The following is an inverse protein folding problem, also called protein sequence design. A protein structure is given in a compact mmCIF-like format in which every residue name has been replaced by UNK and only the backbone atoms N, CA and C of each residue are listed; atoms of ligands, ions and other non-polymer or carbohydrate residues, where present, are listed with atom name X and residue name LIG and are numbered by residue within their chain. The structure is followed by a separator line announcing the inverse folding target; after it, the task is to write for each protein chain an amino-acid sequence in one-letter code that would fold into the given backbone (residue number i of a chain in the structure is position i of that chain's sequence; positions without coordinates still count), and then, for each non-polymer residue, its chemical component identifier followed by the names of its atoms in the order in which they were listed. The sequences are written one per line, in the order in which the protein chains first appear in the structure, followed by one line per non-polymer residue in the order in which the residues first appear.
data_IF_368666372112
#
_entry.id   IF_368666372112
#
_cell.length_a   1.000
_cell.length_b   1.000
_cell.length_c   1.000
_cell.angle_alpha   90.00
_cell.angle_beta   90.00
_cell.angle_gamma   90.00
#
_symmetry.space_group_name_H-M   'P 1'
#
loop_
_entity.id
_entity.type
_entity.pdbx_description
1 polymer ?
#
# COMPACT_ATOMS: atom_id res chain seq x y z
N UNK A 1 31.65 13.77 64.11
CA UNK A 1 31.03 13.72 63.58
C UNK A 1 31.07 13.51 61.79
N UNK A 2 30.55 12.24 61.64
CA UNK A 2 30.81 12.23 60.30
C UNK A 2 29.54 12.32 59.54
N UNK A 3 29.37 13.04 58.45
CA UNK A 3 28.73 13.18 57.16
C UNK A 3 28.37 12.13 56.33
N UNK A 4 27.57 11.17 56.72
CA UNK A 4 26.90 10.43 55.70
C UNK A 4 26.66 11.29 54.05
N UNK A 5 27.21 10.83 53.08
CA UNK A 5 26.64 11.09 51.80
C UNK A 5 25.75 10.54 51.12
N UNK A 6 24.38 10.77 51.35
CA UNK A 6 23.49 9.76 50.18
C UNK A 6 23.67 9.62 49.14
N UNK A 7 24.40 8.77 48.53
CA UNK A 7 24.17 9.00 46.95
C UNK A 7 23.00 8.14 46.59
N UNK A 8 21.86 8.68 45.46
CA UNK A 8 20.45 8.16 45.45
C UNK A 8 20.95 8.22 43.41
N UNK A 9 21.90 6.88 43.26
CA UNK A 9 21.47 6.97 41.79
C UNK A 9 19.96 6.42 41.22
N UNK A 10 19.02 7.62 40.74
CA UNK A 10 18.10 7.00 40.02
C UNK A 10 18.29 6.19 38.75
N UNK A 11 18.54 5.29 38.93
CA UNK A 11 17.92 3.84 37.68
C UNK A 11 16.72 4.49 37.03
N UNK A 12 17.29 5.00 35.74
CA UNK A 12 15.90 5.23 34.97
C UNK A 12 15.68 3.90 34.34
N UNK A 13 14.67 3.60 34.70
CA UNK A 13 14.33 2.52 34.23
C UNK A 13 13.86 2.58 32.51
N UNK A 14 14.72 2.24 31.81
CA UNK A 14 14.18 2.40 30.17
C UNK A 14 12.81 1.50 30.03
N UNK A 15 11.57 2.25 29.81
CA UNK A 15 11.00 1.63 29.63
C UNK A 15 10.69 0.46 28.18
N UNK A 16 10.59 -0.70 28.18
CA UNK A 16 10.93 -1.78 27.80
C UNK A 16 9.62 -1.19 26.34
N UNK A 17 10.39 -1.00 25.34
CA UNK A 17 9.98 -0.73 23.97
C UNK A 17 9.07 -1.78 23.24
N UNK A 18 7.73 -2.25 23.74
CA UNK A 18 7.32 -3.11 23.14
C UNK A 18 6.26 -2.62 21.89
N UNK A 19 7.34 -3.27 21.00
CA UNK A 19 6.18 -2.86 19.27
C UNK A 19 5.26 -4.10 19.39
N UNK A 20 3.84 -3.16 19.35
CA UNK A 20 2.98 -3.93 18.63
C UNK A 20 2.80 -4.25 17.35
N UNK A 21 2.65 -5.92 17.54
CA UNK A 21 2.47 -6.58 16.13
C UNK A 21 1.08 -6.33 15.15
N UNK A 22 1.31 -5.82 14.23
CA UNK A 22 0.04 -5.46 13.24
C UNK A 22 0.11 -6.27 11.86
N UNK A 23 -1.43 -6.19 11.47
CA UNK A 23 -1.93 -6.97 10.80
C UNK A 23 -2.27 -6.26 9.40
N UNK A 24 -1.60 -5.86 7.89
CA UNK A 24 -1.79 -5.45 7.16
C UNK A 24 -2.17 -5.98 6.13
N UNK A 25 -3.89 -5.78 5.57
CA UNK A 25 -4.33 -6.70 4.25
C UNK A 25 -3.75 -5.86 3.01
N UNK A 26 -3.64 -6.19 1.80
CA UNK A 26 -3.69 -5.75 0.59
C UNK A 26 -5.56 -6.15 0.37
N UNK A 27 -5.55 -4.50 -0.56
CA UNK A 27 -7.04 -4.26 -1.03
C UNK A 27 -7.17 -4.01 -2.55
N UNK A 28 -7.76 -4.28 -3.25
CA UNK A 28 -7.76 -4.15 -4.75
C UNK A 28 -9.33 -3.37 -4.81
N UNK A 29 -8.94 -1.94 -5.38
CA UNK A 29 -9.92 -1.30 -6.21
C UNK A 29 -10.55 -0.66 -7.37
N UNK A 30 -10.40 -1.82 -7.96
CA UNK A 30 -10.14 -1.90 -9.56
C UNK A 30 -11.28 -3.27 -9.93
N UNK A 31 -12.28 -3.67 -9.44
CA UNK A 31 -13.74 -4.33 -9.89
C UNK A 31 -14.78 -3.32 -10.06
N UNK A 32 -15.30 -3.90 -11.15
CA UNK A 32 -16.27 -2.96 -11.25
C UNK A 32 -17.36 -3.68 -12.49
N UNK A 33 -18.82 -4.07 -12.39
CA UNK A 33 -19.98 -4.60 -12.74
C UNK A 33 -20.71 -3.05 -14.17
N UNK A 34 -21.52 -4.21 -14.81
CA UNK A 34 -22.22 -3.29 -15.86
C UNK A 34 -23.26 -2.58 -15.00
N UNK A 35 -23.53 -2.86 -13.26
CA UNK A 35 -24.55 -2.61 -13.44
C UNK A 35 -24.20 -0.92 -12.29
N UNK A 36 -22.69 -0.85 -12.04
CA UNK A 36 -22.29 0.06 -11.18
C UNK A 36 -21.79 1.16 -11.92
N UNK A 37 -20.72 -0.02 -12.68
CA UNK A 37 -19.43 1.23 -13.49
C UNK A 37 -19.74 0.89 -15.12
N UNK A 38 -21.01 0.34 -15.89
CA UNK A 38 -21.50 0.55 -17.15
C UNK A 38 -20.62 -0.50 -17.84
N UNK A 39 -19.69 -0.76 -17.04
CA UNK A 39 -18.83 -2.24 -18.03
C UNK A 39 -18.46 -3.28 -17.07
N UNK A 40 -18.37 -4.52 -17.00
CA UNK A 40 -17.19 -4.77 -16.61
C UNK A 40 -15.64 -4.61 -16.45
N UNK A 41 -15.29 -4.65 -14.83
CA UNK A 41 -13.28 -4.63 -14.86
C UNK A 41 -13.11 -5.18 -13.87
N UNK A 42 -11.79 -5.37 -14.63
CA UNK A 42 -11.18 -6.87 -14.24
C UNK A 42 -11.14 -8.41 -13.56
N UNK A 43 -12.97 -8.16 -13.53
CA UNK A 43 -13.47 -9.57 -13.81
C UNK A 43 -13.43 -10.47 -15.10
N UNK A 44 -13.22 -9.59 -16.03
CA UNK A 44 -13.55 -10.07 -17.47
C UNK A 44 -11.47 -9.81 -18.44
N UNK A 45 -11.15 -9.49 -17.69
CA UNK A 45 -9.91 -9.67 -17.69
C UNK A 45 -9.12 -10.77 -18.22
N UNK A 46 -8.04 -10.43 -19.29
CA UNK A 46 -7.47 -11.71 -20.02
C UNK A 46 -6.49 -12.00 -19.31
N UNK A 47 -5.90 -13.73 -19.64
CA UNK A 47 -5.25 -13.86 -18.55
C UNK A 47 -3.74 -13.47 -19.51
N UNK A 48 -2.96 -13.14 -18.30
CA UNK A 48 -1.83 -12.20 -18.18
C UNK A 48 -0.80 -13.37 -18.85
N UNK A 49 0.27 -12.90 -19.71
CA UNK A 49 2.04 -14.03 -19.70
C UNK A 49 2.37 -14.01 -18.21
N UNK A 50 3.06 -15.23 -17.91
CA UNK A 50 3.42 -15.19 -16.77
C UNK A 50 4.66 -14.74 -16.57
N UNK A 51 5.21 -14.17 -15.98
CA UNK A 51 6.82 -13.38 -15.58
C UNK A 51 7.69 -14.42 -15.60
N UNK A 52 7.70 -15.49 -15.48
CA UNK A 52 8.40 -16.36 -15.24
C UNK A 52 8.53 -18.20 -16.77
N UNK A 53 9.47 -17.44 -17.53
CA UNK A 53 9.58 -18.65 -18.81
C UNK A 53 9.34 -19.53 -18.93
N UNK A 54 9.89 -20.39 -17.65
CA UNK A 54 9.10 -22.12 -17.66
C UNK A 54 7.35 -22.30 -17.47
N UNK A 55 6.94 -21.05 -16.26
CA UNK A 55 5.29 -20.94 -15.72
C UNK A 55 5.10 -20.61 -17.40
N UNK A 56 5.27 -19.60 -18.18
CA UNK A 56 4.47 -19.14 -19.25
C UNK A 56 4.84 -20.17 -20.24
N UNK A 57 5.66 -20.92 -20.41
CA UNK A 57 5.81 -22.07 -21.41
C UNK A 57 4.72 -23.12 -21.72
N UNK A 58 4.49 -23.14 -19.99
CA UNK A 58 3.24 -24.50 -19.51
C UNK A 58 1.99 -23.80 -19.65
N UNK A 59 1.66 -22.53 -19.73
CA UNK A 59 0.22 -22.31 -19.70
C UNK A 59 0.03 -21.05 -20.88
N UNK A 60 0.70 -21.31 -21.95
CA UNK A 60 1.19 -20.35 -23.09
C UNK A 60 -0.54 -20.47 -23.68
N UNK A 61 -0.80 -21.45 -23.87
CA UNK A 61 -2.44 -21.91 -24.08
C UNK A 61 -3.49 -21.36 -23.94
N UNK A 62 -2.91 -20.54 -22.50
CA UNK A 62 -4.44 -19.79 -21.96
C UNK A 62 -4.09 -18.06 -22.28
N UNK A 63 -2.92 -17.84 -22.67
CA UNK A 63 -2.79 -16.56 -22.73
C UNK A 63 -3.09 -16.04 -23.66
N UNK A 64 -4.13 -14.51 -23.23
CA UNK A 64 -5.13 -13.68 -24.25
C UNK A 64 -6.55 -14.52 -23.95
N UNK A 65 -6.95 -15.16 -23.53
CA UNK A 65 -8.25 -16.44 -23.15
C UNK A 65 -8.68 -14.96 -22.17
N UNK A 66 -9.46 -14.90 -22.41
CA UNK A 66 -10.85 -13.59 -21.60
C UNK A 66 -11.92 -14.34 -20.62
N UNK A 67 -11.82 -13.53 -20.13
CA UNK A 67 -13.12 -13.99 -18.91
C UNK A 67 -14.02 -13.73 -19.59
N UNK A 68 -15.09 -14.34 -18.70
CA UNK A 68 -16.48 -14.26 -19.10
C UNK A 68 -17.72 -14.25 -18.05
N UNK A 69 -17.66 -13.13 -17.05
CA UNK A 69 -18.79 -12.56 -16.02
C UNK A 69 -19.93 -12.54 -16.49
N UNK A 70 -21.03 -13.07 -15.64
CA UNK A 70 -20.34 -13.76 -14.40
C UNK A 70 -20.12 -14.87 -13.87
N UNK A 71 -19.92 -15.33 -14.80
CA UNK A 71 -19.90 -17.66 -15.08
C UNK A 71 -18.76 -17.13 -14.59
N UNK A 72 -17.61 -17.05 -15.60
CA UNK A 72 -16.14 -17.17 -15.39
C UNK A 72 -15.74 -15.65 -15.10
N UNK A 73 -14.76 -16.08 -13.70
CA UNK A 73 -14.45 -14.45 -13.23
C UNK A 73 -12.53 -14.74 -13.51
N UNK A 74 -12.00 -13.50 -13.63
CA UNK A 74 -10.44 -13.44 -13.85
C UNK A 74 -10.29 -13.62 -12.06
N UNK A 75 -10.77 -14.27 -11.33
CA UNK A 75 -10.01 -14.53 -10.20
C UNK A 75 -9.59 -16.45 -9.68
N UNK A 76 -9.75 -16.36 -8.58
CA UNK A 76 -8.67 -17.92 -8.66
C UNK A 76 -10.47 -18.52 -7.27
N UNK A 77 -10.86 -17.67 -6.94
CA UNK A 77 -12.21 -18.07 -6.16
C UNK A 77 -13.17 -17.18 -6.30
N UNK A 78 -14.39 -17.38 -7.09
CA UNK A 78 -15.83 -17.35 -7.05
C UNK A 78 -16.40 -16.50 -5.66
N UNK A 79 -16.17 -15.15 -5.26
CA UNK A 79 -16.93 -14.67 -4.11
C UNK A 79 -18.35 -14.88 -4.11
N UNK A 80 -18.55 -14.97 -2.56
CA UNK A 80 -19.54 -15.43 -2.41
C UNK A 80 -20.77 -14.65 -2.73
N UNK A 81 -20.65 -13.49 -2.37
CA UNK A 81 -21.67 -12.49 -3.09
C UNK A 81 -21.65 -12.05 -4.37
N UNK A 82 -20.89 -12.90 -5.39
CA UNK A 82 -21.10 -12.55 -6.73
C UNK A 82 -20.01 -11.82 -7.08
N UNK A 83 -19.72 -11.20 -8.26
CA UNK A 83 -18.73 -10.08 -8.52
C UNK A 83 -19.38 -9.24 -8.24
N UNK A 84 -18.50 -8.06 -8.38
CA UNK A 84 -19.00 -6.73 -7.25
C UNK A 84 -18.26 -5.34 -7.69
N UNK A 85 -18.60 -4.17 -7.49
CA UNK A 85 -17.59 -2.85 -7.81
C UNK A 85 -16.85 -2.76 -6.74
N UNK A 86 -16.00 -2.22 -6.94
CA UNK A 86 -14.90 -1.07 -5.94
C UNK A 86 -15.44 -0.17 -5.21
N UNK A 87 -16.35 0.75 -6.20
CA UNK A 87 -16.89 1.54 -5.98
C UNK A 87 -18.61 1.69 -5.52
N UNK A 88 -18.86 0.44 -4.33
CA UNK A 88 -20.27 -0.06 -3.97
C UNK A 88 -19.96 0.33 -2.28
N UNK A 89 -20.56 1.51 -1.74
CA UNK A 89 -20.25 1.66 -0.28
C UNK A 89 -21.02 0.68 0.76
N UNK A 90 -21.93 0.30 0.15
CA UNK A 90 -22.58 -1.20 0.50
C UNK A 90 -21.47 -2.33 1.09
N UNK A 91 -20.92 -2.58 -0.32
CA UNK A 91 -19.89 -3.72 -0.26
C UNK A 91 -18.28 -2.97 0.24
N UNK A 92 -18.42 -2.16 0.23
CA UNK A 92 -16.79 -1.63 0.80
C UNK A 92 -17.09 -1.99 2.29
N UNK A 93 -18.50 -1.36 3.29
CA UNK A 93 -18.80 -1.07 4.43
C UNK A 93 -18.48 -3.12 4.81
N UNK A 94 -19.34 -3.78 4.31
CA UNK A 94 -19.04 -5.16 4.63
C UNK A 94 -17.98 -5.97 4.47
N UNK A 95 -17.37 -5.35 3.19
CA UNK A 95 -15.32 -6.08 3.35
C UNK A 95 -14.88 -5.39 4.70
N UNK A 96 -14.86 -4.22 4.82
CA UNK A 96 -14.59 -3.73 5.93
C UNK A 96 -14.54 -3.95 7.73
N UNK A 97 -15.69 -4.34 7.57
CA UNK A 97 -16.14 -4.86 9.03
C UNK A 97 -15.56 -6.56 8.91
N UNK A 98 -15.46 -6.59 8.07
CA UNK A 98 -15.10 -8.51 7.54
C UNK A 98 -13.32 -8.75 8.21
N UNK A 99 -12.73 -7.50 7.44
CA UNK A 99 -11.04 -7.46 7.54
C UNK A 99 -10.84 -6.80 9.17
N UNK A 100 -11.95 -5.99 9.93
CA UNK A 100 -11.60 -6.01 11.51
C UNK A 100 -12.37 -7.34 12.33
N UNK A 101 -12.91 -7.81 11.36
CA UNK A 101 -13.10 -9.32 12.52
C UNK A 101 -12.30 -10.48 12.28
N UNK A 102 -11.90 -10.11 11.21
CA UNK A 102 -10.05 -11.00 10.92
C UNK A 102 -9.11 -10.51 11.77
N UNK A 103 -9.51 -9.00 12.51
CA UNK A 103 -8.11 -8.98 13.60
C UNK A 103 -6.66 -8.07 12.43
N UNK A 104 -7.30 -7.66 11.39
CA UNK A 104 -6.61 -6.97 10.47
C UNK A 104 -6.66 -5.21 11.11
N UNK A 105 -5.50 -4.38 11.24
CA UNK A 105 -4.99 -3.48 11.51
C UNK A 105 -5.26 -2.28 10.97
N UNK A 106 -5.03 -2.52 9.58
CA UNK A 106 -5.20 -2.11 8.15
C UNK A 106 -5.53 -2.14 6.65
N UNK A 107 -6.31 -1.79 6.30
CA UNK A 107 -6.29 -2.20 4.87
C UNK A 107 -5.01 -1.56 4.00
N UNK A 108 -4.31 -2.06 2.69
CA UNK A 108 -3.60 -1.60 2.28
C UNK A 108 -4.43 -1.47 0.91
N UNK A 109 -4.84 -0.43 0.47
CA UNK A 109 -5.48 0.50 -0.82
C UNK A 109 -4.62 0.48 -2.28
N UNK A 110 -5.15 -0.75 -3.03
CA UNK A 110 -3.68 -0.39 -4.72
C UNK A 110 -4.52 0.92 -5.05
N UNK A 111 -3.42 1.64 -5.41
CA UNK A 111 -3.77 2.71 -5.99
C UNK A 111 -2.63 3.33 -7.26
N UNK A 112 -3.65 3.45 -8.36
CA UNK A 112 -3.23 3.24 -9.79
C UNK A 112 -3.20 4.57 -10.38
N UNK A 113 -2.85 6.01 -9.32
CA UNK A 113 -2.16 6.81 -10.04
C UNK A 113 -2.91 8.10 -9.30
N UNK A 114 -3.13 9.20 -10.01
CA UNK A 114 -3.50 10.49 -9.48
C UNK A 114 -4.18 10.69 -10.59
N UNK A 115 -5.37 11.54 -10.31
CA UNK A 115 -6.21 11.77 -11.66
C UNK A 115 -4.98 12.79 -12.35
N UNK A 116 -5.14 13.00 -14.28
CA UNK A 116 -4.21 13.49 -14.96
C UNK A 116 -3.06 12.92 -14.98
N UNK A 117 -2.51 12.23 -14.02
CA UNK A 117 -1.07 11.24 -14.10
C UNK A 117 -1.13 10.25 -14.52
N UNK A 118 0.22 9.19 -14.87
CA UNK A 118 0.25 7.92 -15.53
C UNK A 118 -0.32 6.95 -14.54
N UNK A 119 -1.61 6.24 -15.50
CA UNK A 119 -2.46 5.25 -14.33
C UNK A 119 -1.43 3.83 -14.85
N UNK A 120 -1.27 3.08 -13.48
CA UNK A 120 -0.41 1.56 -13.61
C UNK A 120 -1.43 0.78 -14.14
N UNK A 121 -2.88 0.77 -14.58
CA UNK A 121 -3.67 -0.26 -14.73
C UNK A 121 -4.15 -0.93 -15.87
N UNK A 122 -3.81 -2.40 -15.91
CA UNK A 122 -3.82 -2.64 -17.57
C UNK A 122 -5.20 -2.77 -18.28
N UNK A 123 -6.56 -2.14 -17.76
CA UNK A 123 -7.67 -1.63 -17.99
C UNK A 123 -7.86 0.07 -18.35
N UNK A 124 -6.85 0.46 -17.95
CA UNK A 124 -7.02 2.31 -17.40
C UNK A 124 -7.90 2.16 -15.98
N UNK A 125 -8.21 1.34 -15.34
CA UNK A 125 -9.05 2.03 -13.74
C UNK A 125 -8.07 2.53 -13.36
N UNK A 126 -8.44 4.05 -13.14
CA UNK A 126 -8.29 4.68 -11.68
C UNK A 126 -8.84 4.75 -10.52
N UNK A 127 -8.19 4.13 -9.20
CA UNK A 127 -8.75 4.23 -8.25
C UNK A 127 -8.87 5.26 -7.39
N UNK A 128 -8.21 6.20 -7.46
CA UNK A 128 -8.00 7.67 -7.07
C UNK A 128 -9.36 7.50 -6.32
N UNK A 129 -10.28 7.86 -7.40
CA UNK A 129 -12.00 8.36 -7.02
C UNK A 129 -12.61 7.27 -5.68
N UNK A 130 -11.72 6.37 -5.57
CA UNK A 130 -12.72 5.04 -4.68
C UNK A 130 -11.86 5.21 -3.28
N UNK A 131 -10.40 6.02 -3.66
CA UNK A 131 -9.67 6.09 -2.36
C UNK A 131 -10.84 6.60 -0.85
N UNK A 132 -11.37 7.63 -1.64
CA UNK A 132 -12.00 8.42 0.06
C UNK A 132 -13.10 7.51 0.47
N UNK A 133 -13.62 6.59 -0.32
CA UNK A 133 -14.83 6.05 -0.02
C UNK A 133 -14.17 4.66 0.78
N UNK A 134 -13.41 3.91 0.60
CA UNK A 134 -12.74 3.21 1.04
C UNK A 134 -12.20 3.40 2.38
N UNK A 135 -11.59 4.79 2.47
CA UNK A 135 -11.27 5.38 3.72
C UNK A 135 -12.31 5.60 4.82
N UNK A 136 -13.32 6.31 4.30
CA UNK A 136 -14.10 6.34 5.34
C UNK A 136 -15.06 5.17 5.67
N UNK A 137 -15.41 3.86 4.62
CA UNK A 137 -15.26 2.55 5.35
C UNK A 137 -14.17 1.96 6.56
N UNK A 138 -13.30 2.22 6.11
CA UNK A 138 -12.36 1.53 7.53
C UNK A 138 -12.48 2.54 8.36
N UNK A 139 -12.83 3.61 8.41
CA UNK A 139 -13.01 4.39 9.42
C UNK A 139 -14.64 3.60 10.49
N UNK A 140 -15.55 3.80 9.64
CA UNK A 140 -16.71 2.99 10.01
C UNK A 140 -16.65 1.70 10.92
N UNK A 141 -15.24 0.80 10.35
CA UNK A 141 -14.97 -0.37 10.92
C UNK A 141 -14.10 -0.55 11.52
N UNK A 142 -13.52 0.88 12.20
CA UNK A 142 -12.48 0.76 13.14
C UNK A 142 -10.99 0.42 12.99
N UNK A 143 -11.08 0.15 11.17
CA UNK A 143 -9.32 -0.03 11.06
C UNK A 143 -8.71 1.42 10.71
N UNK A 144 -7.34 1.09 9.92
CA UNK A 144 -7.03 1.97 9.15
C UNK A 144 -6.95 1.30 7.16
N UNK A 145 -6.55 2.62 7.25
CA UNK A 145 -6.52 2.70 5.49
C UNK A 145 -4.92 3.28 4.67
N UNK A 146 -4.41 2.36 4.53
CA UNK A 146 -2.98 2.66 4.22
C UNK A 146 -2.73 2.62 2.50
N UNK A 147 -2.01 3.11 1.75
CA UNK A 147 -1.77 3.09 0.47
C UNK A 147 -0.77 2.33 -0.43
N UNK A 148 -1.08 1.11 -1.44
CA UNK A 148 -0.27 0.54 -2.21
C UNK A 148 -0.24 1.27 -3.42
N UNK A 149 0.93 2.32 -3.48
CA UNK A 149 0.94 2.96 -4.72
C UNK A 149 1.95 1.54 -6.00
N UNK A 150 1.09 1.42 -6.81
CA UNK A 150 1.38 0.71 -7.85
C UNK A 150 2.25 1.09 -9.11
N UNK A 151 2.89 -0.20 -9.50
CA UNK A 151 3.84 0.61 -10.71
C UNK A 151 3.61 1.45 -11.72
N UNK A 152 3.67 2.44 -12.69
CA UNK A 152 3.25 3.14 -13.55
C UNK A 152 4.80 3.42 -14.41
N UNK A 153 4.42 3.85 -15.65
CA UNK A 153 5.09 4.13 -16.81
C UNK A 153 5.55 5.65 -16.29
N UNK A 154 7.00 5.69 -16.22
CA UNK A 154 7.77 6.95 -15.46
C UNK A 154 7.96 7.42 -13.90
N UNK A 155 7.88 5.96 -13.12
CA UNK A 155 7.54 6.24 -11.94
C UNK A 155 9.22 6.58 -11.42
N UNK A 156 9.08 7.45 -10.84
CA UNK A 156 10.58 7.92 -9.83
C UNK A 156 10.37 9.03 -9.23
N UNK A 157 11.79 9.18 -8.56
CA UNK A 157 11.47 10.29 -7.72
C UNK A 157 10.79 11.76 -7.65
N UNK A 158 10.65 12.15 -8.97
CA UNK A 158 10.05 13.20 -9.26
C UNK A 158 8.23 13.17 -8.91
N UNK A 159 7.80 11.98 -9.69
CA UNK A 159 6.62 11.29 -10.11
C UNK A 159 6.18 11.13 -8.30
N UNK A 160 6.86 10.29 -7.87
CA UNK A 160 6.92 10.03 -6.52
C UNK A 160 6.40 10.87 -5.64
N UNK A 161 7.19 12.28 -6.04
CA UNK A 161 6.74 13.12 -4.69
C UNK A 161 5.20 13.79 -5.12
N UNK A 162 5.10 13.80 -6.28
CA UNK A 162 3.95 14.82 -6.67
C UNK A 162 2.46 13.70 -5.54
N UNK A 163 2.72 12.45 -6.41
CA UNK A 163 1.90 11.49 -5.81
C UNK A 163 1.53 11.27 -4.00
N UNK A 164 3.25 11.83 -3.24
CA UNK A 164 2.74 11.64 -2.16
C UNK A 164 2.19 12.85 -1.29
N UNK A 165 2.25 14.33 -1.96
CA UNK A 165 2.28 15.09 -1.95
C UNK A 165 0.25 15.05 -1.94
N UNK A 166 -0.33 14.22 -2.75
CA UNK A 166 -1.64 14.38 -2.97
C UNK A 166 -2.23 13.43 -2.56
N UNK A 167 -1.52 12.00 -2.10
CA UNK A 167 -2.06 10.84 -1.04
C UNK A 167 -1.91 11.19 0.52
N UNK A 168 -1.22 12.45 0.85
CA UNK A 168 -1.15 12.54 2.66
C UNK A 168 -2.28 13.82 2.59
N UNK A 169 -3.00 14.33 1.63
CA UNK A 169 -4.10 14.88 1.94
C UNK A 169 -5.35 13.93 2.69
N UNK A 170 -5.31 12.77 2.22
CA UNK A 170 -6.34 11.89 2.64
C UNK A 170 -5.91 11.25 4.65
N UNK A 171 -7.11 11.21 4.88
CA UNK A 171 -6.77 10.13 6.56
C UNK A 171 -6.25 9.16 6.63
N UNK A 172 -4.91 8.57 6.06
CA UNK A 172 -4.57 7.99 6.04
C UNK A 172 -3.79 7.06 7.57
N UNK A 173 -3.89 6.01 7.15
CA UNK A 173 -3.25 5.01 8.48
C UNK A 173 -2.01 5.45 8.82
N UNK A 174 -1.64 5.77 10.39
CA UNK A 174 -0.13 6.30 10.63
C UNK A 174 0.62 5.70 11.53
N UNK A 175 1.61 5.25 11.24
CA UNK A 175 2.86 4.78 12.48
C UNK A 175 4.22 5.57 12.84
N UNK A 176 4.64 5.57 13.80
CA UNK A 176 5.71 5.98 13.98
C UNK A 176 6.83 5.63 13.15
N UNK A 177 7.70 6.42 12.83
CA UNK A 177 8.50 6.00 11.44
C UNK A 177 9.94 4.82 12.11
N UNK A 178 9.88 5.33 13.86
CA UNK A 178 10.86 4.71 14.59
C UNK A 178 10.14 3.97 15.70
N UNK A 179 10.01 2.73 15.89
CA UNK A 179 8.80 2.02 17.11
C UNK A 179 8.86 2.67 18.29
N UNK A 180 10.39 2.80 18.50
CA UNK A 180 10.58 3.33 20.04
C UNK A 180 10.96 4.59 20.27
N UNK A 181 11.05 5.76 19.47
CA UNK A 181 11.85 6.78 19.31
C UNK A 181 11.04 7.89 18.51
N UNK A 182 9.60 8.59 18.78
CA UNK A 182 9.22 9.64 17.73
C UNK A 182 8.12 9.38 18.21
N UNK A 183 7.55 10.68 18.49
CA UNK A 183 5.86 11.14 18.86
C UNK A 183 5.22 11.47 17.56
N UNK A 184 6.00 11.54 16.51
CA UNK A 184 5.30 11.78 15.04
C UNK A 184 4.98 10.42 14.50
N UNK A 185 3.68 10.25 13.92
CA UNK A 185 2.85 9.16 13.22
C UNK A 185 2.90 10.33 11.72
N UNK A 186 3.29 9.02 11.21
CA UNK A 186 3.55 9.39 9.53
C UNK A 186 2.44 8.65 8.84
N UNK A 187 1.72 9.05 7.70
CA UNK A 187 0.77 8.27 6.55
C UNK A 187 1.82 7.11 6.50
N UNK A 188 1.41 5.76 6.28
CA UNK A 188 2.21 4.86 5.63
C UNK A 188 1.82 4.44 4.39
N UNK A 189 2.78 4.11 3.38
CA UNK A 189 2.64 4.04 2.05
C UNK A 189 3.31 2.85 1.82
N UNK A 190 2.96 1.98 1.08
CA UNK A 190 4.14 0.67 0.55
C UNK A 190 4.19 0.96 -1.22
N UNK A 191 5.38 0.47 -1.32
CA UNK A 191 5.87 0.93 -2.87
C UNK A 191 5.62 -0.77 -3.31
N UNK A 192 4.77 -0.54 -4.14
CA UNK A 192 4.68 -2.18 -5.13
C UNK A 192 5.99 -1.89 -6.21
N UNK A 193 6.47 -3.05 -6.32
CA UNK A 193 7.68 -3.50 -7.68
C UNK A 193 8.53 -2.27 -7.57
N UNK A 194 9.04 -1.67 -6.05
CA UNK A 194 10.27 -0.94 -6.02
C UNK A 194 11.85 -1.06 -6.59
N UNK A 195 11.96 -2.23 -6.80
CA UNK A 195 12.93 -2.53 -7.15
C UNK A 195 13.06 -2.35 -9.04
N UNK A 196 12.21 -2.06 -9.66
CA UNK A 196 12.11 -1.40 -11.04
C UNK A 196 12.76 -0.15 -11.40
N UNK A 197 12.70 1.02 -10.33
CA UNK A 197 13.43 1.72 -10.05
C UNK A 197 15.12 1.63 -9.26
N UNK A 198 16.25 2.39 -9.73
CA UNK A 198 17.40 1.99 -8.91
C UNK A 198 17.34 2.58 -7.38
N UNK A 199 17.73 2.26 -6.40
CA UNK A 199 18.12 2.30 -5.00
C UNK A 199 18.66 4.36 -5.03
N UNK A 200 19.32 4.56 -5.74
CA UNK A 200 19.81 5.97 -6.20
C UNK A 200 18.65 7.44 -6.33
N UNK A 201 17.43 6.91 -7.37
CA UNK A 201 16.47 7.54 -7.23
C UNK A 201 15.64 7.54 -6.26
N UNK A 202 15.09 6.93 -5.51
CA UNK A 202 15.09 6.58 -4.10
C UNK A 202 15.44 6.98 -3.10
N UNK A 203 16.66 6.80 -3.17
CA UNK A 203 17.63 8.19 -2.19
C UNK A 203 17.45 9.67 -2.24
N UNK A 204 16.70 10.13 -3.61
CA UNK A 204 16.31 11.56 -4.37
C UNK A 204 15.68 11.74 -3.34
N UNK A 205 14.64 10.86 -3.05
CA UNK A 205 13.13 10.99 -2.00
C UNK A 205 13.48 10.77 -0.99
N UNK A 206 13.73 9.86 -0.08
CA UNK A 206 13.70 9.25 0.99
C UNK A 206 14.72 9.31 1.83
N UNK A 207 16.12 9.46 1.19
CA UNK A 207 16.94 9.89 2.44
C UNK A 207 17.11 11.65 2.54
N UNK A 208 17.33 11.90 3.75
CA UNK A 208 17.43 13.00 4.73
C UNK A 208 18.07 13.75 3.50
N UNK A 209 19.39 13.63 2.83
CA UNK A 209 19.93 14.84 1.95
C UNK A 209 19.82 14.48 0.46
N UNK A 210 18.73 13.78 0.08
CA UNK A 210 17.99 13.77 -0.93
C UNK A 210 17.74 15.15 -1.56
N UNK A 211 17.72 15.47 -2.94
CA UNK A 211 17.88 16.47 -3.27
C UNK A 211 15.95 17.41 -3.42
N UNK A 212 15.16 15.73 -3.44
CA UNK A 212 13.73 15.91 -2.98
C UNK A 212 12.91 15.32 -2.49
N UNK A 213 13.92 15.38 -1.16
CA UNK A 213 13.66 14.86 0.35
C UNK A 213 11.90 15.23 0.65
N UNK A 214 11.34 13.92 1.10
CA UNK A 214 9.91 14.30 1.87
C UNK A 214 10.66 14.36 3.07
N UNK A 215 11.41 13.78 3.34
CA UNK A 215 11.32 13.52 4.93
C UNK A 215 11.58 15.25 6.07
N UNK A 216 10.80 15.48 7.22
CA UNK A 216 10.77 15.82 7.63
C UNK A 216 10.08 17.31 7.68
N UNK A 217 9.25 17.36 6.00
CA UNK A 217 8.40 18.25 5.27
C UNK A 217 6.77 17.14 5.79
N UNK A 218 5.88 18.39 5.34
CA UNK A 218 4.38 17.77 5.29
C UNK A 218 4.09 16.65 4.48
N UNK A 219 4.44 16.06 3.82
CA UNK A 219 4.61 14.89 2.44
C UNK A 219 5.31 13.79 3.13
N UNK A 220 6.29 13.95 4.18
CA UNK A 220 7.06 12.85 4.49
C UNK A 220 5.64 12.00 5.34
N UNK A 221 6.43 10.00 4.98
CA UNK A 221 5.38 9.27 4.94
C UNK A 221 6.36 8.52 6.00
N UNK A 222 5.99 7.16 6.25
CA UNK A 222 6.20 5.75 6.67
C UNK A 222 6.17 5.19 5.08
N UNK A 223 7.94 4.64 4.60
CA UNK A 223 7.39 3.96 3.75
C UNK A 223 8.06 2.78 3.44
N UNK A 224 7.09 1.84 2.95
CA UNK A 224 7.61 0.27 3.04
C UNK A 224 7.76 -0.28 1.37
N UNK A 225 8.91 -0.67 1.00
CA UNK A 225 9.31 -1.44 -0.47
C UNK A 225 8.52 -2.57 -0.18
N UNK A 226 8.15 -2.98 -1.50
CA UNK A 226 7.46 -4.93 -1.49
C UNK A 226 8.84 -5.19 -2.17
N UNK A 227 9.11 -6.35 -1.61
CA UNK A 227 10.28 -6.86 -2.28
C UNK A 227 9.49 -8.21 -2.71
N UNK A 228 10.69 -8.88 -3.66
CA UNK A 228 10.52 -10.28 -4.30
C UNK A 228 11.44 -11.11 -3.45
N UNK A 229 12.40 -10.89 -3.93
CA UNK A 229 13.62 -11.74 -3.66
C UNK A 229 14.50 -10.84 -2.10
N UNK A 230 15.46 -11.72 -1.91
CA UNK A 230 16.28 -11.13 -0.75
C UNK A 230 17.04 -9.95 -1.13
N UNK A 231 17.93 -10.48 -2.49
CA UNK A 231 18.86 -10.10 -3.14
C UNK A 231 18.48 -8.41 -3.34
N UNK A 232 17.30 -8.07 -2.99
CA UNK A 232 16.71 -7.06 -3.38
C UNK A 232 16.65 -5.97 -1.53
N UNK A 233 17.01 -6.49 -0.64
CA UNK A 233 17.07 -6.12 0.64
C UNK A 233 18.20 -4.97 0.40
N UNK A 234 19.56 -4.93 -0.24
CA UNK A 234 20.11 -3.24 -0.65
C UNK A 234 19.26 -2.17 -0.82
N UNK A 235 18.29 -2.51 -1.92
CA UNK A 235 17.72 -1.23 -2.15
C UNK A 235 16.76 -0.33 -0.92
N UNK A 236 16.22 -1.22 0.05
CA UNK A 236 15.75 -1.21 1.42
C UNK A 236 16.46 0.27 1.68
N UNK A 237 17.83 -0.47 2.18
CA UNK A 237 18.88 0.38 2.75
C UNK A 237 19.32 1.97 1.90
N UNK A 238 20.13 1.08 0.72
CA UNK A 238 20.25 2.43 -0.33
C UNK A 238 19.41 3.42 -0.71
N UNK A 239 18.29 2.76 -0.62
CA UNK A 239 16.69 3.74 -1.13
C UNK A 239 16.19 4.57 0.22
N UNK A 240 16.53 4.76 1.23
CA UNK A 240 16.40 5.05 2.38
C UNK A 240 14.57 4.74 2.95
N UNK A 241 14.26 3.49 2.72
CA UNK A 241 12.78 2.71 2.99
C UNK A 241 12.81 2.60 4.13
N UNK A 242 11.71 2.85 4.98
CA UNK A 242 11.94 2.62 6.60
C UNK A 242 11.39 1.11 6.92
N UNK A 243 11.01 0.34 5.64
CA UNK A 243 10.78 -1.26 5.39
C UNK A 243 10.81 -1.61 5.02
#
# INVERSE_FOLDING_TARGET
MYKLVLVITAAAARAECVVKKQTHAFYYLWYGTPTTDGKWLHWDHAVLPHWTKKVRAQYKHLENYTHEPPTRLHAPFYPAAGPYSSSDPQLLDAHFSQLRDAGVDAAVLSWTGRPGGAVSDTQGVGTDAIVPLAIAAAKRAGIGAAIHLEPYEGRGAESVALDLAHLVTHDLYRLPRRPCGGHDRLPVVYLYDAYHTPAKEWARLFCENGDLSVRGTPHDVVVIATLLNRDEEDLVVNGCFDG
#
